data_IF_750296117199
#
_entry.id   IF_750296117199
#
_cell.length_a   1.000
_cell.length_b   1.000
_cell.length_c   1.000
_cell.angle_alpha   90.00
_cell.angle_beta   90.00
_cell.angle_gamma   90.00
#
_symmetry.space_group_name_H-M   'P 1'
#
loop_
_entity.id
_entity.type
_entity.pdbx_description
1 polymer ?
#
# COMPACT_ATOMS: atom_id res chain seq x y z
N UNK A 1 -1.12 29.72 -30.72
CA UNK A 1 -1.02 29.96 -29.32
C UNK A 1 -0.90 28.66 -28.95
N UNK A 2 -0.07 28.10 -28.30
CA UNK A 2 0.11 26.94 -27.77
C UNK A 2 0.08 26.40 -26.22
N UNK A 3 -0.86 26.13 -26.10
CA UNK A 3 -0.40 25.67 -24.33
C UNK A 3 0.14 24.84 -24.07
N UNK A 4 0.88 25.30 -23.03
CA UNK A 4 2.15 24.53 -22.18
C UNK A 4 1.15 22.94 -21.42
N UNK A 5 1.13 22.02 -21.83
CA UNK A 5 0.44 21.17 -20.42
C UNK A 5 1.53 21.56 -19.22
N UNK A 6 0.67 21.67 -18.44
CA UNK A 6 1.15 22.07 -16.98
C UNK A 6 1.36 20.60 -16.08
N UNK A 7 2.65 19.85 -16.40
CA UNK A 7 2.79 18.80 -16.03
C UNK A 7 2.24 19.16 -14.22
N UNK A 8 1.26 18.57 -13.62
CA UNK A 8 0.19 18.57 -12.79
C UNK A 8 1.73 17.26 -11.72
N UNK A 9 2.39 17.99 -11.21
CA UNK A 9 3.24 16.86 -10.51
C UNK A 9 2.67 15.96 -9.39
N UNK A 10 2.45 14.65 -9.41
CA UNK A 10 1.52 13.66 -8.85
C UNK A 10 1.61 13.51 -7.17
N UNK A 11 0.63 14.23 -6.15
CA UNK A 11 0.81 14.51 -5.20
C UNK A 11 0.79 12.95 -4.43
N UNK A 12 1.65 13.15 -3.70
CA UNK A 12 2.02 11.43 -2.95
C UNK A 12 1.68 11.73 -1.32
N UNK A 13 0.95 10.91 -0.96
CA UNK A 13 0.38 10.94 0.44
C UNK A 13 1.45 9.56 0.93
N UNK A 14 1.03 10.18 2.89
CA UNK A 14 1.99 8.86 3.41
C UNK A 14 0.65 8.34 4.19
N UNK A 15 0.73 7.35 4.28
CA UNK A 15 -0.88 6.32 4.97
C UNK A 15 -0.31 5.64 5.92
N UNK A 16 -0.43 5.73 7.29
CA UNK A 16 -0.40 4.89 8.09
C UNK A 16 -1.48 3.44 9.00
N UNK A 17 -0.64 2.31 8.61
CA UNK A 17 -1.52 1.40 8.97
C UNK A 17 -1.50 0.44 10.38
N UNK A 18 -2.24 0.19 11.50
CA UNK A 18 -1.96 -0.25 12.21
C UNK A 18 -2.89 -1.55 12.10
N UNK A 19 -2.40 -2.83 12.54
CA UNK A 19 -2.85 -4.20 13.54
C UNK A 19 -4.36 -3.56 14.06
N UNK A 20 -5.35 -4.13 13.21
CA UNK A 20 -6.53 -4.37 13.91
C UNK A 20 -6.50 -5.23 14.88
N UNK A 21 -7.96 -5.48 15.61
CA UNK A 21 -8.06 -6.27 16.59
C UNK A 21 -7.80 -8.06 15.75
N UNK A 22 -7.23 -8.96 16.58
CA UNK A 22 -7.02 -9.98 16.35
C UNK A 22 -6.84 -10.70 17.41
N UNK A 23 -7.22 -12.27 16.86
CA UNK A 23 -6.99 -13.03 18.41
C UNK A 23 -5.66 -12.91 19.43
N UNK A 24 -4.36 -12.85 18.42
CA UNK A 24 -3.19 -12.69 19.00
C UNK A 24 -3.35 -10.97 19.99
N UNK A 25 -3.93 -10.45 19.14
CA UNK A 25 -4.19 -8.57 19.74
C UNK A 25 -5.37 -7.94 19.48
N UNK A 26 -5.77 -8.26 20.94
CA UNK A 26 -7.26 -7.96 21.17
C UNK A 26 -8.14 -7.09 21.20
N UNK A 27 -6.60 -5.29 21.34
CA UNK A 27 -7.13 -4.67 21.33
C UNK A 27 -6.22 -3.66 19.97
N UNK A 28 -5.51 -4.40 18.79
CA UNK A 28 -4.48 -4.50 17.85
C UNK A 28 -3.50 -4.18 18.41
N UNK A 29 -2.94 -3.66 17.51
CA UNK A 29 -1.40 -3.17 17.77
C UNK A 29 -0.82 -1.89 16.77
N UNK A 30 -0.56 -0.79 17.67
CA UNK A 30 0.33 0.09 16.30
C UNK A 30 1.88 -0.03 16.69
N UNK A 31 2.17 -1.19 17.08
CA UNK A 31 3.67 -1.59 16.47
C UNK A 31 3.58 -2.53 15.50
N UNK A 32 2.69 -2.56 15.24
CA UNK A 32 2.63 -3.90 13.82
C UNK A 32 1.37 -3.30 12.74
N UNK A 33 2.43 -3.43 11.54
CA UNK A 33 1.54 -2.42 10.28
C UNK A 33 2.34 -2.07 8.98
N UNK A 34 2.09 -1.14 8.46
CA UNK A 34 2.42 -0.55 7.48
C UNK A 34 2.53 0.90 7.09
N UNK A 35 3.81 1.51 6.84
CA UNK A 35 3.61 3.18 6.18
C UNK A 35 4.02 2.78 4.45
N UNK A 36 2.82 3.54 3.92
CA UNK A 36 3.22 3.51 2.43
C UNK A 36 3.50 4.92 2.18
N UNK A 37 3.79 4.94 1.10
CA UNK A 37 3.77 6.49 0.32
C UNK A 37 3.20 6.16 -1.14
N UNK A 38 1.93 6.42 -1.54
CA UNK A 38 1.41 6.99 -2.77
C UNK A 38 0.39 7.61 -3.02
N UNK A 39 0.24 7.73 -4.53
CA UNK A 39 -0.80 8.61 -4.79
C UNK A 39 -2.25 7.71 -4.80
N UNK A 40 -3.51 8.95 -4.19
CA UNK A 40 -4.33 8.61 -3.69
C UNK A 40 -5.43 9.30 -5.06
N UNK A 41 -6.88 8.74 -5.34
CA UNK A 41 -7.30 9.30 -6.54
C UNK A 41 -8.46 10.33 -5.29
N UNK A 42 -9.28 10.94 -5.86
CA UNK A 42 -10.28 11.96 -4.63
C UNK A 42 -11.45 10.92 -4.05
N UNK A 43 -11.41 9.95 -4.18
CA UNK A 43 -12.26 9.01 -3.34
C UNK A 43 -11.61 8.29 -2.49
N UNK A 44 -9.92 8.47 -2.29
CA UNK A 44 -9.09 8.04 -1.23
C UNK A 44 -8.88 6.80 -1.71
N UNK A 45 -8.64 6.33 -2.77
CA UNK A 45 -8.27 4.72 -3.19
C UNK A 45 -7.14 4.90 -4.21
N UNK A 46 -6.02 3.72 -4.06
CA UNK A 46 -4.71 3.71 -5.13
C UNK A 46 -5.09 4.16 -6.53
N UNK A 47 -4.44 4.97 -6.80
CA UNK A 47 -4.27 6.20 -8.04
C UNK A 47 -3.44 5.20 -8.95
N UNK A 48 -3.84 4.41 -10.16
CA UNK A 48 -2.87 4.04 -10.41
C UNK A 48 -2.29 4.57 -11.76
N UNK A 49 -2.79 5.45 -12.71
CA UNK A 49 -2.05 6.68 -13.20
C UNK A 49 -0.74 6.92 -12.29
N UNK A 50 -1.06 7.51 -11.24
CA UNK A 50 -0.16 8.54 -10.71
C UNK A 50 0.74 7.66 -10.24
N UNK A 51 0.45 6.35 -10.09
CA UNK A 51 1.08 5.49 -9.35
C UNK A 51 2.34 5.29 -10.96
N UNK A 52 1.92 4.71 -11.56
CA UNK A 52 2.89 4.77 -12.99
C UNK A 52 3.73 6.01 -13.23
N UNK A 53 3.75 6.90 -13.21
CA UNK A 53 4.24 8.61 -13.19
C UNK A 53 5.06 8.63 -11.88
N UNK A 54 4.87 7.85 -10.79
CA UNK A 54 5.52 8.08 -9.47
C UNK A 54 6.24 7.15 -9.33
N UNK A 55 6.28 5.57 -9.64
CA UNK A 55 6.23 4.83 -9.30
C UNK A 55 7.81 4.17 -8.59
N UNK A 56 8.83 4.98 -8.73
CA UNK A 56 9.95 4.85 -8.37
C UNK A 56 9.82 5.13 -6.39
N UNK A 57 8.48 6.52 -6.39
CA UNK A 57 8.91 7.64 -5.19
C UNK A 57 7.63 6.46 -4.77
N UNK A 58 7.25 5.57 -5.06
CA UNK A 58 5.68 4.89 -3.97
C UNK A 58 7.00 3.64 -3.27
N UNK A 59 5.90 3.76 -1.78
CA UNK A 59 7.57 2.94 -1.12
C UNK A 59 6.39 2.30 -0.26
N UNK A 60 6.79 1.06 0.48
CA UNK A 60 6.49 0.06 1.56
C UNK A 60 7.25 0.43 2.81
N UNK A 61 7.27 0.32 3.82
CA UNK A 61 7.84 0.04 5.45
C UNK A 61 6.79 -0.98 5.94
N UNK A 62 7.39 -1.99 6.10
CA UNK A 62 6.85 -2.80 7.21
C UNK A 62 7.21 -2.82 8.43
N UNK A 63 6.67 -2.42 9.59
CA UNK A 63 7.52 -2.57 10.94
C UNK A 63 6.67 -3.68 11.90
N UNK A 64 7.25 -3.95 12.99
CA UNK A 64 6.62 -5.27 13.75
C UNK A 64 7.90 -4.95 14.75
N UNK A 65 7.31 -5.37 16.28
CA UNK A 65 8.04 -4.92 17.09
C UNK A 65 8.86 -5.76 17.63
N UNK A 66 8.97 -7.19 17.41
CA UNK A 66 10.13 -8.20 17.49
C UNK A 66 11.33 -8.53 16.19
N UNK A 67 11.08 -7.44 14.96
CA UNK A 67 11.69 -7.77 13.74
C UNK A 67 11.90 -6.19 13.35
N UNK A 68 13.07 -6.41 12.28
CA UNK A 68 13.80 -5.33 11.53
C UNK A 68 12.70 -5.07 10.37
N UNK A 69 12.64 -3.50 10.84
CA UNK A 69 11.57 -2.73 9.61
C UNK A 69 12.08 -3.23 7.78
N UNK A 70 11.09 -3.70 7.19
CA UNK A 70 11.15 -4.45 5.75
C UNK A 70 10.96 -3.30 4.59
N UNK A 71 11.51 -3.10 4.15
CA UNK A 71 11.84 -1.73 2.51
C UNK A 71 11.45 -2.19 1.26
N UNK A 72 10.09 -1.83 1.13
CA UNK A 72 9.52 -2.48 -0.13
C UNK A 72 9.41 -1.03 -1.52
N UNK A 73 8.59 -1.60 -2.07
CA UNK A 73 7.61 -0.66 -3.18
C UNK A 73 6.17 -1.37 -3.33
N UNK A 74 5.69 -0.18 -3.58
CA UNK A 74 3.95 -0.54 -4.00
C UNK A 74 4.30 -0.63 -5.47
N UNK A 75 3.69 -1.77 -6.15
CA UNK A 75 3.17 -2.39 -7.36
C UNK A 75 2.06 -2.28 -7.56
N UNK A 76 2.03 -1.86 -9.16
CA UNK A 76 0.42 -2.40 -9.51
C UNK A 76 0.68 -3.40 -10.71
N UNK A 77 0.15 -4.31 -10.52
CA UNK A 77 0.16 -5.26 -12.05
C UNK A 77 -1.51 -5.34 -12.54
N UNK A 78 -1.04 -5.50 -14.30
CA UNK A 78 -1.87 -5.40 -15.01
C UNK A 78 -2.81 -6.74 -14.92
N UNK A 79 -4.23 -7.14 -14.64
CA UNK A 79 -4.75 -7.94 -14.17
C UNK A 79 -4.95 -9.22 -15.82
N UNK A 80 -5.16 -10.37 -15.56
CA UNK A 80 -6.21 -11.06 -16.40
C UNK A 80 -7.63 -10.57 -15.78
N UNK A 81 -8.18 -12.41 -15.81
CA UNK A 81 -9.75 -12.08 -15.53
C UNK A 81 -9.96 -11.74 -14.05
N UNK A 82 -9.14 -11.93 -13.05
CA UNK A 82 -9.40 -11.21 -11.73
C UNK A 82 -9.21 -9.64 -11.89
N UNK A 83 -8.72 -8.66 -12.61
CA UNK A 83 -8.82 -7.61 -13.07
C UNK A 83 -7.34 -7.05 -12.07
N UNK A 84 -6.77 -5.62 -12.46
CA UNK A 84 -5.32 -5.29 -11.63
C UNK A 84 -5.32 -5.45 -10.57
N UNK A 85 -3.67 -5.89 -9.83
CA UNK A 85 -3.83 -6.04 -8.16
C UNK A 85 -2.45 -4.87 -8.03
N UNK A 86 -2.87 -4.71 -6.63
CA UNK A 86 -1.67 -4.04 -5.91
C UNK A 86 -0.97 -5.00 -4.82
N UNK A 87 0.72 -5.25 -4.87
CA UNK A 87 1.42 -5.79 -4.25
C UNK A 87 2.30 -4.66 -3.61
N UNK A 88 3.02 -5.43 -2.64
CA UNK A 88 4.18 -4.99 -2.04
C UNK A 88 5.27 -5.76 -2.23
N UNK A 89 6.30 -5.49 -2.73
CA UNK A 89 7.91 -5.88 -3.33
C UNK A 89 8.84 -5.40 -2.79
N UNK A 90 9.27 -6.80 -1.84
CA UNK A 90 10.03 -6.29 -1.25
C UNK A 90 11.31 -6.58 -1.34
N UNK A 91 11.66 -7.46 -2.57
CA UNK A 91 12.70 -8.54 -3.10
C UNK A 91 12.87 -7.64 -4.56
N UNK A 92 13.62 -6.55 -5.16
CA UNK A 92 13.79 -6.41 -6.42
C UNK A 92 14.54 -6.90 -7.44
N UNK A 93 15.05 -8.36 -6.51
CA UNK A 93 15.85 -9.04 -7.53
C UNK A 93 15.30 -10.61 -7.97
N UNK A 94 14.36 -10.23 -7.35
CA UNK A 94 13.42 -11.97 -7.75
C UNK A 94 12.29 -11.80 -9.28
N UNK A 95 12.31 -12.95 -9.34
CA UNK A 95 11.65 -13.02 -10.71
C UNK A 95 10.05 -12.93 -9.84
N UNK A 96 8.96 -12.01 -10.60
CA UNK A 96 7.57 -11.19 -9.87
C UNK A 96 6.76 -13.01 -9.96
N UNK A 97 7.36 -13.73 -10.04
CA UNK A 97 6.35 -14.82 -9.72
C UNK A 97 6.57 -15.72 -7.93
N UNK A 98 7.76 -15.28 -7.53
CA UNK A 98 7.77 -15.47 -6.40
C UNK A 98 7.59 -14.59 -5.04
N UNK A 99 6.16 -13.59 -5.20
CA UNK A 99 5.93 -12.61 -4.61
C UNK A 99 4.45 -13.58 -3.86
N UNK A 100 4.53 -13.54 -2.50
CA UNK A 100 3.87 -14.03 -1.84
C UNK A 100 2.27 -12.73 -1.56
N UNK A 101 1.71 -12.75 -2.20
CA UNK A 101 1.04 -11.53 -3.19
C UNK A 101 0.09 -10.59 -1.62
N UNK A 102 0.98 -9.83 -0.98
CA UNK A 102 0.01 -8.32 -0.48
C UNK A 102 -1.07 -8.37 -1.39
N UNK A 103 -2.43 -8.68 -1.69
CA UNK A 103 -3.34 -8.84 -2.67
C UNK A 103 -4.79 -7.72 -1.58
N UNK A 104 -4.35 -6.34 -2.29
CA UNK A 104 -5.62 -5.80 -1.58
C UNK A 104 -5.95 -5.07 -2.59
N UNK A 105 -7.94 -5.39 -2.49
CA UNK A 105 -8.72 -4.57 -3.65
C UNK A 105 -8.74 -3.24 -3.84
N UNK A 106 -10.46 -2.85 -4.21
CA UNK A 106 -10.90 -1.57 -4.31
C UNK A 106 -11.33 -0.64 -3.11
N UNK A 107 -10.05 -0.75 -1.70
CA UNK A 107 -10.25 -0.56 -0.85
C UNK A 107 -9.75 1.33 -1.03
N UNK A 108 -10.75 1.87 0.09
CA UNK A 108 -10.50 3.15 0.56
C UNK A 108 -9.73 3.64 1.64
N UNK A 109 -8.36 4.47 1.36
CA UNK A 109 -7.46 4.53 2.58
C UNK A 109 -7.91 5.85 3.45
N UNK A 110 -9.25 6.37 3.85
CA UNK A 110 -9.23 7.11 4.54
C UNK A 110 -9.45 6.77 5.85
N UNK A 111 -8.87 7.66 6.80
CA UNK A 111 -8.82 7.29 7.91
C UNK A 111 -9.82 6.87 8.98
N UNK A 112 -9.87 5.86 9.19
CA UNK A 112 -11.01 4.65 10.21
C UNK A 112 -11.29 3.63 9.21
N UNK A 113 -11.15 3.85 7.95
CA UNK A 113 -11.17 2.93 7.24
C UNK A 113 -10.30 1.10 7.18
N UNK A 114 -11.09 0.06 7.00
CA UNK A 114 -10.10 -1.18 7.57
C UNK A 114 -9.42 -1.72 5.90
N UNK A 115 -8.85 -2.32 5.82
CA UNK A 115 -7.68 -2.75 5.17
C UNK A 115 -7.52 -4.38 5.25
N UNK A 116 -7.80 -5.13 4.51
CA UNK A 116 -7.36 -6.51 4.69
C UNK A 116 -6.20 -6.51 3.39
N UNK A 117 -4.83 -6.95 4.47
CA UNK A 117 -4.01 -7.44 3.91
C UNK A 117 -3.38 -8.86 4.15
N UNK A 118 -3.24 -9.47 2.57
CA UNK A 118 -2.57 -11.18 3.22
C UNK A 118 -1.03 -11.27 3.48
N UNK A 119 -0.77 -11.92 4.03
CA UNK A 119 1.33 -11.84 4.54
C UNK A 119 1.32 -13.04 3.56
N UNK A 120 3.12 -13.34 3.87
CA UNK A 120 3.71 -14.04 2.96
C UNK A 120 2.91 -15.61 2.97
N UNK A 121 2.60 -16.19 4.15
CA UNK A 121 2.38 -17.57 4.87
C UNK A 121 0.57 -17.51 4.14
N UNK A 122 0.25 -16.49 3.67
CA UNK A 122 -1.15 -16.33 3.17
C UNK A 122 -2.27 -15.95 4.16
N UNK A 123 -2.02 -15.92 5.17
CA UNK A 123 -3.28 -14.94 6.41
C UNK A 123 -3.48 -13.99 5.86
N UNK A 124 -4.59 -13.60 6.13
CA UNK A 124 -5.23 -12.06 6.53
C UNK A 124 -5.29 -10.98 7.30
N UNK A 125 -4.49 -10.48 7.47
CA UNK A 125 -4.73 -9.66 8.53
C UNK A 125 -5.62 -8.05 8.01
N UNK A 126 -5.98 -7.67 9.39
CA UNK A 126 -6.87 -6.55 8.97
C UNK A 126 -6.07 -5.11 9.60
N UNK A 127 -6.04 -4.36 8.83
CA UNK A 127 -5.34 -3.18 9.38
C UNK A 127 -6.49 -2.15 8.87
N UNK A 128 -6.22 -0.86 10.08
CA UNK A 128 -6.85 0.02 10.47
C UNK A 128 -6.07 1.15 9.72
N UNK A 129 -6.65 2.06 8.55
CA UNK A 129 -6.16 3.93 8.34
C UNK A 129 -5.83 4.23 9.71
N UNK A 130 -4.69 5.08 9.89
CA UNK A 130 -4.91 5.59 11.18
C UNK A 130 -4.33 7.23 10.82
N UNK A 131 -3.38 7.49 9.63
CA UNK A 131 -3.58 8.51 9.00
C UNK A 131 -3.15 8.77 7.54
N UNK A 132 -3.79 9.66 7.06
CA UNK A 132 -3.18 9.88 5.73
C UNK A 132 -3.05 11.41 5.77
N UNK A 133 -1.19 11.51 5.27
CA UNK A 133 -1.14 13.04 5.17
C UNK A 133 -0.37 13.29 3.80
N UNK A 134 0.04 14.42 3.39
CA UNK A 134 1.25 14.96 2.02
C UNK A 134 2.33 14.27 2.81
N UNK A 135 2.77 13.37 1.27
CA UNK A 135 3.94 12.69 1.47
C UNK A 135 5.22 14.00 1.56
#
# INVERSE_FOLDING_TARGET
MSTVASTRTVALKRIVLHLARSKEHPDGSSRHGYDLIAPLDEQGRLDANGWREARQRCRVRRFWESEPDEMGHLVHRPGGQGGATWAFDYDPSGSEDDEAGYRFGDHTFNPGDYVSIKDEDGMLHTFKVVTVAPA
#
